data_IF_705646281482
#
_entry.id   IF_705646281482
#
_cell.length_a   1.000
_cell.length_b   1.000
_cell.length_c   1.000
_cell.angle_alpha   90.00
_cell.angle_beta   90.00
_cell.angle_gamma   90.00
#
_symmetry.space_group_name_H-M   'P 1'
#
loop_
_entity.id
_entity.type
_entity.pdbx_description
1 polymer ?
#
# COMPACT_ATOMS: atom_id res chain seq x y z
N UNK A 1 35.25 -8.69 -60.14
CA UNK A 1 33.65 -9.32 -60.10
C UNK A 1 33.08 -9.16 -58.70
N UNK A 2 33.03 -7.69 -58.02
CA UNK A 2 32.85 -7.55 -56.70
C UNK A 2 31.37 -6.52 -56.66
N UNK A 3 30.83 -5.83 -58.01
CA UNK A 3 29.84 -5.01 -58.30
C UNK A 3 28.29 -5.28 -58.59
N UNK A 4 27.94 -6.39 -58.72
CA UNK A 4 27.08 -7.01 -59.15
C UNK A 4 25.99 -8.04 -57.85
N UNK A 5 26.86 -8.00 -56.35
CA UNK A 5 26.52 -8.05 -55.58
C UNK A 5 25.63 -7.52 -54.47
N UNK A 6 25.84 -6.18 -54.86
CA UNK A 6 25.25 -5.47 -53.43
C UNK A 6 24.07 -4.81 -54.44
N UNK A 7 23.60 -4.66 -55.32
CA UNK A 7 22.04 -4.39 -56.31
C UNK A 7 21.20 -5.49 -55.79
N UNK A 8 21.33 -6.69 -55.36
CA UNK A 8 20.35 -7.81 -56.06
C UNK A 8 19.70 -7.27 -53.83
N UNK A 9 21.01 -7.43 -52.60
CA UNK A 9 20.40 -7.47 -51.62
C UNK A 9 19.34 -6.03 -51.31
N UNK A 10 19.76 -4.73 -51.97
CA UNK A 10 18.74 -3.86 -51.47
C UNK A 10 17.27 -4.16 -52.05
N UNK A 11 17.06 -4.55 -53.42
CA UNK A 11 15.63 -4.91 -53.76
C UNK A 11 15.08 -5.91 -52.91
N UNK A 12 15.37 -6.86 -52.03
CA UNK A 12 15.36 -7.37 -51.46
C UNK A 12 14.67 -7.05 -49.92
N UNK A 13 14.85 -5.76 -49.95
CA UNK A 13 14.72 -5.06 -48.08
C UNK A 13 13.60 -4.60 -48.37
N UNK A 14 12.95 -4.12 -49.68
CA UNK A 14 11.66 -3.11 -49.94
C UNK A 14 10.13 -3.55 -50.27
N UNK A 15 10.64 -5.29 -49.64
CA UNK A 15 9.34 -6.19 -49.62
C UNK A 15 8.60 -6.13 -48.08
N UNK A 16 9.72 -5.87 -47.33
CA UNK A 16 8.64 -5.79 -46.21
C UNK A 16 8.44 -4.71 -45.33
N UNK A 17 6.98 -4.31 -45.87
CA UNK A 17 6.95 -2.74 -45.49
C UNK A 17 5.38 -2.69 -46.20
N UNK A 18 4.05 -3.80 -46.15
CA UNK A 18 2.97 -3.16 -46.21
C UNK A 18 1.81 -3.96 -45.27
N UNK A 19 2.25 -4.26 -44.18
CA UNK A 19 1.10 -4.28 -43.34
C UNK A 19 0.30 -3.75 -43.77
N UNK A 20 -0.69 -3.65 -44.16
CA UNK A 20 -1.73 -3.24 -44.58
C UNK A 20 -2.66 -2.34 -43.31
N UNK A 21 -3.25 -1.40 -42.68
CA UNK A 21 -3.86 -1.44 -41.95
C UNK A 21 -5.08 -1.68 -42.51
N UNK A 22 -5.93 -2.97 -42.18
CA UNK A 22 -7.03 -3.12 -42.10
C UNK A 22 -7.86 -1.98 -42.28
N UNK A 23 -8.11 -1.27 -43.33
CA UNK A 23 -9.46 -0.21 -43.21
C UNK A 23 -10.80 -0.96 -42.74
N UNK A 24 -11.31 -0.34 -42.00
CA UNK A 24 -12.37 -0.90 -41.47
C UNK A 24 -13.34 -0.38 -42.56
N UNK A 25 -14.09 -1.81 -43.18
CA UNK A 25 -15.31 -0.77 -44.17
C UNK A 25 -16.33 -1.01 -43.33
N UNK A 26 -17.55 0.48 -43.83
CA UNK A 26 -18.25 0.36 -43.46
C UNK A 26 -19.15 -0.27 -43.90
N UNK A 27 -20.47 -0.78 -43.18
CA UNK A 27 -21.29 -1.43 -43.48
C UNK A 27 -22.71 -1.53 -42.76
N UNK A 28 -23.46 -1.99 -43.38
CA UNK A 28 -25.10 -1.77 -42.26
C UNK A 28 -25.35 -2.65 -41.58
N UNK A 29 -25.69 -2.91 -40.49
CA UNK A 29 -25.31 -3.97 -39.64
C UNK A 29 -27.17 -4.85 -39.69
N UNK A 30 -27.43 -5.71 -40.44
CA UNK A 30 -28.64 -6.37 -40.55
C UNK A 30 -29.25 -7.51 -39.32
N UNK A 31 -27.70 -7.86 -38.68
CA UNK A 31 -28.52 -8.72 -37.62
C UNK A 31 -27.24 -8.53 -36.37
N UNK A 32 -27.42 -8.69 -35.15
CA UNK A 32 -26.06 -8.79 -34.30
C UNK A 32 -26.18 -10.19 -33.56
N UNK A 33 -25.28 -11.17 -33.79
CA UNK A 33 -24.56 -11.84 -33.07
C UNK A 33 -23.54 -11.93 -31.92
N UNK A 34 -24.12 -12.63 -30.82
CA UNK A 34 -22.92 -12.33 -29.50
C UNK A 34 -22.25 -14.15 -29.45
N UNK A 35 -21.47 -14.02 -28.98
CA UNK A 35 -20.20 -15.27 -29.34
C UNK A 35 -19.47 -15.21 -27.78
N UNK A 36 -19.28 -16.65 -26.73
CA UNK A 36 -18.27 -16.60 -25.74
C UNK A 36 -19.16 -16.53 -24.42
N UNK A 37 -20.17 -16.09 -24.55
CA UNK A 37 -21.08 -16.03 -23.44
C UNK A 37 -21.56 -17.10 -22.38
N UNK A 38 -21.39 -17.12 -21.21
CA UNK A 38 -21.10 -18.23 -20.64
C UNK A 38 -22.34 -17.99 -19.32
N UNK A 39 -22.01 -16.71 -18.81
CA UNK A 39 -23.55 -16.49 -17.42
C UNK A 39 -24.23 -15.11 -17.51
N UNK A 40 -23.80 -14.30 -18.61
CA UNK A 40 -24.42 -12.80 -18.96
C UNK A 40 -25.06 -13.34 -20.09
N UNK A 41 -26.20 -13.17 -20.00
CA UNK A 41 -27.57 -12.73 -20.90
C UNK A 41 -26.96 -11.92 -22.23
N UNK A 42 -27.39 -12.78 -23.49
CA UNK A 42 -26.72 -11.42 -24.83
C UNK A 42 -27.71 -10.03 -24.53
N UNK A 43 -28.89 -10.01 -24.40
CA UNK A 43 -29.38 -8.84 -24.16
C UNK A 43 -28.84 -8.10 -23.42
N UNK A 44 -28.35 -8.37 -21.94
CA UNK A 44 -26.84 -7.39 -21.52
C UNK A 44 -26.27 -6.58 -22.45
N UNK A 45 -25.60 -7.92 -23.15
CA UNK A 45 -24.26 -6.95 -24.65
C UNK A 45 -25.25 -5.92 -25.15
N UNK A 46 -26.36 -6.47 -25.83
CA UNK A 46 -27.19 -5.27 -26.60
C UNK A 46 -27.23 -4.01 -26.08
N UNK A 47 -27.83 -3.81 -24.60
CA UNK A 47 -27.67 -3.04 -23.90
C UNK A 47 -26.71 -1.95 -24.05
N UNK A 48 -25.70 -2.12 -23.98
CA UNK A 48 -24.30 -1.15 -23.70
C UNK A 48 -24.03 -1.05 -25.17
N UNK A 49 -24.52 -2.01 -26.22
CA UNK A 49 -23.82 -1.50 -27.66
C UNK A 49 -24.80 -0.36 -28.31
N UNK A 50 -23.88 0.52 -28.92
CA UNK A 50 -23.84 2.21 -29.20
C UNK A 50 -24.64 1.72 -30.69
N UNK A 51 -24.89 0.55 -30.98
CA UNK A 51 -25.38 0.60 -32.44
C UNK A 51 -26.70 -0.22 -32.39
N UNK A 52 -27.35 -0.17 -33.35
CA UNK A 52 -28.51 -0.98 -33.49
C UNK A 52 -28.66 -1.84 -35.03
N UNK A 53 -29.16 -2.86 -35.11
CA UNK A 53 -29.94 -3.36 -36.15
C UNK A 53 -29.99 -2.09 -37.11
N UNK A 54 -30.28 -2.35 -38.78
CA UNK A 54 -29.99 -1.35 -39.81
C UNK A 54 -29.31 -0.38 -39.77
N UNK A 55 -28.28 0.26 -38.43
CA UNK A 55 -27.38 1.47 -38.53
C UNK A 55 -26.25 0.88 -39.30
N UNK A 56 -25.68 2.23 -40.09
CA UNK A 56 -24.55 1.78 -40.63
C UNK A 56 -22.69 1.70 -39.18
N UNK A 57 -22.59 0.64 -39.36
CA UNK A 57 -20.95 0.22 -38.64
C UNK A 57 -20.18 0.91 -39.27
N UNK A 58 -18.93 1.85 -38.93
CA UNK A 58 -17.93 2.25 -39.22
C UNK A 58 -16.54 2.12 -37.67
N UNK A 59 -15.59 2.69 -38.00
CA UNK A 59 -14.53 2.36 -37.53
C UNK A 59 -14.90 3.11 -35.96
N UNK A 60 -15.20 4.63 -35.56
CA UNK A 60 -15.66 5.46 -34.89
C UNK A 60 -16.62 4.45 -34.02
N UNK A 61 -17.75 4.09 -34.46
CA UNK A 61 -18.44 3.28 -34.12
C UNK A 61 -18.27 2.46 -33.43
N UNK A 62 -17.04 1.03 -34.15
CA UNK A 62 -16.73 0.04 -33.69
C UNK A 62 -15.76 0.38 -32.34
N UNK A 63 -14.88 1.26 -32.31
CA UNK A 63 -14.21 1.79 -31.17
C UNK A 63 -15.02 2.47 -29.59
N UNK A 64 -16.49 2.65 -30.21
CA UNK A 64 -17.25 3.28 -29.16
C UNK A 64 -17.75 2.08 -28.88
N UNK A 65 -18.16 1.08 -29.29
CA UNK A 65 -18.50 -0.58 -29.34
C UNK A 65 -17.85 -0.83 -28.08
N UNK A 66 -16.41 -1.03 -28.61
CA UNK A 66 -15.58 -1.59 -27.74
C UNK A 66 -15.39 -1.14 -26.28
N UNK A 67 -15.08 0.31 -26.59
CA UNK A 67 -14.95 1.24 -25.29
C UNK A 67 -16.27 0.77 -24.09
N UNK A 68 -17.25 0.60 -24.14
CA UNK A 68 -18.43 0.43 -23.81
C UNK A 68 -18.92 -0.93 -23.16
N UNK A 69 -18.70 -2.04 -23.94
CA UNK A 69 -18.69 -3.10 -23.27
C UNK A 69 -17.18 -3.65 -22.29
N UNK A 70 -15.85 -2.62 -22.64
CA UNK A 70 -14.87 -3.04 -21.88
C UNK A 70 -15.33 -2.19 -20.48
N UNK A 71 -16.04 -1.08 -20.65
CA UNK A 71 -16.32 0.19 -19.34
C UNK A 71 -16.76 -0.91 -18.52
N UNK A 72 -17.92 -1.80 -19.18
CA UNK A 72 -18.89 -2.42 -17.73
C UNK A 72 -18.09 -3.42 -16.93
N UNK A 73 -16.89 -4.04 -17.42
CA UNK A 73 -16.01 -4.50 -16.65
C UNK A 73 -16.87 -6.07 -16.85
N UNK A 74 -17.11 -6.59 -17.81
CA UNK A 74 -17.93 -7.72 -17.10
C UNK A 74 -17.05 -9.46 -18.42
N UNK A 75 -16.30 -8.11 -18.89
CA UNK A 75 -15.23 -9.00 -20.34
C UNK A 75 -13.85 -8.79 -20.03
N UNK A 76 -12.84 -9.38 -20.44
CA UNK A 76 -11.76 -9.71 -20.48
C UNK A 76 -11.20 -9.50 -21.33
N UNK A 77 -11.65 -9.57 -22.50
CA UNK A 77 -11.51 -9.51 -23.70
C UNK A 77 -12.55 -9.05 -24.72
N UNK A 78 -12.93 -8.45 -25.59
CA UNK A 78 -13.86 -8.22 -26.57
C UNK A 78 -13.23 -8.09 -27.84
N UNK A 79 -14.14 -8.78 -29.00
CA UNK A 79 -13.50 -8.82 -30.57
C UNK A 79 -14.80 -8.40 -31.29
N UNK A 80 -14.76 -7.82 -32.13
CA UNK A 80 -15.82 -7.05 -33.30
C UNK A 80 -15.25 -8.13 -34.81
N UNK A 81 -16.43 -8.76 -35.30
CA UNK A 81 -15.69 -9.36 -36.85
C UNK A 81 -17.58 -8.68 -37.18
N UNK A 82 -17.47 -8.86 -38.84
CA UNK A 82 -18.36 -8.38 -39.46
C UNK A 82 -18.41 -10.08 -40.37
N UNK A 83 -19.29 -10.76 -40.79
CA UNK A 83 -19.76 -11.68 -41.16
C UNK A 83 -20.87 -11.25 -42.51
N UNK A 84 -21.16 -11.07 -43.55
CA UNK A 84 -21.74 -10.64 -44.68
C UNK A 84 -22.61 -9.68 -43.95
N UNK A 85 -22.62 -8.64 -43.62
CA UNK A 85 -23.41 -7.59 -42.89
C UNK A 85 -24.04 -7.90 -41.39
N UNK A 86 -23.71 -9.03 -40.86
CA UNK A 86 -23.81 -9.65 -39.49
C UNK A 86 -22.68 -9.03 -38.32
N UNK A 87 -23.16 -8.33 -37.54
CA UNK A 87 -22.05 -7.34 -36.85
C UNK A 87 -21.55 -8.72 -35.82
N UNK A 88 -21.13 -10.04 -35.78
CA UNK A 88 -19.94 -10.48 -34.35
C UNK A 88 -19.32 -9.86 -33.80
N UNK A 89 -19.84 -10.06 -32.23
CA UNK A 89 -19.37 -9.43 -30.83
C UNK A 89 -18.75 -10.63 -30.27
N UNK A 90 -17.73 -10.97 -30.19
CA UNK A 90 -16.75 -12.14 -29.70
C UNK A 90 -16.42 -11.48 -28.48
N UNK A 91 -16.87 -12.04 -27.10
CA UNK A 91 -16.40 -11.81 -25.82
C UNK A 91 -15.79 -13.12 -25.03
N UNK A 92 -14.91 -12.39 -23.83
CA UNK A 92 -14.68 -13.48 -22.95
C UNK A 92 -15.21 -12.68 -22.07
N UNK A 93 -16.13 -13.35 -21.31
CA UNK A 93 -16.37 -12.89 -19.61
C UNK A 93 -15.21 -12.99 -18.58
N UNK A 94 -15.35 -12.35 -17.67
CA UNK A 94 -14.74 -12.27 -16.40
C UNK A 94 -15.20 -13.63 -15.64
N UNK A 95 -14.69 -14.26 -14.87
CA UNK A 95 -14.80 -15.15 -14.16
C UNK A 95 -15.49 -14.22 -12.85
N UNK A 96 -16.54 -14.83 -12.07
CA UNK A 96 -16.98 -14.70 -11.15
C UNK A 96 -16.61 -15.36 -9.48
N UNK A 97 -16.22 -14.45 -8.51
CA UNK A 97 -16.10 -15.41 -7.48
C UNK A 97 -16.71 -16.01 -6.80
N UNK A 98 -17.28 -17.38 -7.00
CA UNK A 98 -18.04 -18.74 -6.28
C UNK A 98 -17.80 -18.43 -4.57
N UNK A 99 -16.56 -18.48 -4.13
CA UNK A 99 -16.18 -18.50 -2.26
C UNK A 99 -14.80 -18.01 -2.27
N UNK A 100 -14.62 -17.49 -0.76
CA UNK A 100 -13.65 -17.01 -0.50
C UNK A 100 -13.07 -17.50 0.74
N UNK A 101 -12.16 -19.18 0.70
CA UNK A 101 -11.74 -19.43 2.18
C UNK A 101 -10.70 -19.05 2.87
N UNK A 102 -10.13 -18.85 3.88
CA UNK A 102 -9.45 -18.43 4.76
C UNK A 102 -8.55 -20.02 5.55
N UNK A 103 -7.00 -19.88 5.31
CA UNK A 103 -6.65 -20.93 6.05
C UNK A 103 -5.13 -20.28 6.77
N UNK A 104 -4.56 -21.29 7.44
CA UNK A 104 -4.11 -20.72 9.05
C UNK A 104 -4.23 -19.08 9.81
N UNK A 105 -5.33 -18.44 9.27
CA UNK A 105 -5.70 -17.34 10.22
C UNK A 105 -5.77 -17.66 11.40
N UNK A 106 -4.88 -17.34 12.86
CA UNK A 106 -5.77 -16.68 13.94
C UNK A 106 -5.80 -15.72 14.77
N UNK A 107 -4.88 -14.86 13.95
CA UNK A 107 -5.33 -13.36 14.59
C UNK A 107 -6.04 -12.62 14.33
N UNK A 108 -6.68 -12.76 13.27
CA UNK A 108 -7.31 -12.30 12.54
C UNK A 108 -8.93 -12.69 12.47
N UNK A 109 -9.96 -12.28 13.14
CA UNK A 109 -11.18 -13.18 12.62
C UNK A 109 -11.23 -13.55 11.16
N UNK A 110 -11.65 -14.62 10.52
CA UNK A 110 -12.13 -14.61 8.98
C UNK A 110 -13.56 -13.64 8.65
N UNK A 111 -14.58 -13.53 9.51
CA UNK A 111 -15.67 -12.58 8.73
C UNK A 111 -15.45 -11.56 8.84
N UNK A 112 -14.38 -10.47 9.82
CA UNK A 112 -14.03 -9.60 9.41
C UNK A 112 -13.03 -9.08 8.21
N UNK A 113 -12.41 -10.05 8.31
CA UNK A 113 -11.89 -9.87 6.55
C UNK A 113 -12.16 -10.06 5.90
N UNK A 114 -13.34 -10.67 6.13
CA UNK A 114 -14.24 -11.12 4.48
C UNK A 114 -14.87 -9.94 4.39
N UNK A 115 -15.58 -8.89 5.34
CA UNK A 115 -16.22 -7.86 5.59
C UNK A 115 -15.19 -6.74 4.65
N UNK A 116 -14.23 -7.05 5.55
CA UNK A 116 -13.10 -5.50 4.52
C UNK A 116 -13.05 -6.12 3.06
N UNK A 117 -12.82 -7.17 2.80
CA UNK A 117 -12.53 -7.91 1.12
C UNK A 117 -13.73 -7.41 0.10
N UNK A 118 -15.16 -7.09 1.05
CA UNK A 118 -16.29 -6.92 0.11
C UNK A 118 -16.38 -5.29 -0.25
N UNK A 119 -15.71 -4.55 1.31
CA UNK A 119 -15.74 -3.45 1.37
C UNK A 119 -15.17 -2.85 -0.32
N UNK A 120 -13.84 -3.34 0.16
CA UNK A 120 -12.64 -3.02 -1.59
C UNK A 120 -13.38 -3.93 -2.83
N UNK A 121 -14.16 -4.43 -3.21
CA UNK A 121 -14.93 -4.77 -4.55
C UNK A 121 -14.59 -6.08 -4.54
N UNK A 122 -13.76 -7.54 -3.43
CA UNK A 122 -14.01 -8.97 -3.77
C UNK A 122 -14.76 -9.24 -3.03
N UNK A 123 -15.85 -9.99 -3.18
CA UNK A 123 -16.95 -10.78 -2.45
C UNK A 123 -17.49 -11.54 -3.64
N UNK A 124 -17.81 -12.76 -3.06
CA UNK A 124 -19.00 -14.19 -4.08
C UNK A 124 -20.03 -13.10 -4.58
N UNK A 125 -20.29 -13.88 -5.85
CA UNK A 125 -20.41 -13.01 -6.60
C UNK A 125 -20.77 -12.01 -7.41
N UNK A 126 -19.15 -11.16 -6.96
CA UNK A 126 -18.55 -10.45 -7.81
C UNK A 126 -18.04 -11.17 -8.87
N UNK A 127 -17.70 -10.46 -9.85
CA UNK A 127 -16.57 -10.40 -11.24
C UNK A 127 -14.92 -10.35 -10.64
N UNK A 128 -14.08 -11.51 -10.30
CA UNK A 128 -13.42 -10.98 -10.04
C UNK A 128 -11.93 -10.73 -11.02
N UNK A 129 -11.47 -9.78 -10.10
CA UNK A 129 -10.30 -8.81 -10.57
C UNK A 129 -9.13 -9.39 -10.02
N UNK A 130 -8.06 -9.52 -10.62
CA UNK A 130 -6.32 -10.21 -10.35
C UNK A 130 -6.36 -8.64 -8.87
N UNK A 131 -5.89 -7.82 -9.80
CA UNK A 131 -5.60 -6.76 -9.64
C UNK A 131 -5.89 -6.19 -7.92
N UNK A 132 -7.87 -6.74 -7.75
CA UNK A 132 -8.03 -6.03 -6.36
C UNK A 132 -7.80 -7.21 -5.36
N UNK A 133 -7.63 -8.54 -5.74
CA UNK A 133 -7.13 -9.59 -4.88
C UNK A 133 -5.37 -9.83 -4.26
N UNK A 134 -4.45 -9.14 -5.64
CA UNK A 134 -3.56 -8.81 -4.88
C UNK A 134 -3.15 -7.69 -3.60
N UNK A 135 -4.24 -6.32 -4.23
CA UNK A 135 -4.10 -5.57 -3.43
C UNK A 135 -4.44 -6.04 -1.85
N UNK A 136 -6.05 -6.97 -1.72
CA UNK A 136 -6.04 -7.20 -0.56
C UNK A 136 -5.18 -8.13 0.01
N UNK A 137 -4.40 -9.09 -0.88
CA UNK A 137 -3.24 -9.60 -0.31
C UNK A 137 -2.38 -9.00 0.33
N UNK A 138 -1.92 -7.80 -0.12
CA UNK A 138 -0.83 -6.56 0.21
C UNK A 138 -1.45 -6.08 1.70
N UNK A 139 -2.80 -5.93 1.73
CA UNK A 139 -3.30 -4.81 2.58
C UNK A 139 -3.33 -5.90 4.40
N UNK A 140 -3.71 -7.42 3.54
CA UNK A 140 -3.78 -8.07 4.84
C UNK A 140 -2.46 -8.60 5.94
N UNK A 141 -1.18 -8.54 4.45
CA UNK A 141 0.14 -8.81 5.09
C UNK A 141 0.59 -7.33 5.67
N UNK A 142 0.54 -6.03 5.60
CA UNK A 142 -0.10 -4.94 6.53
C UNK A 142 -0.46 -5.17 7.73
N UNK A 143 -1.29 -5.71 7.55
CA UNK A 143 -2.06 -5.83 8.96
C UNK A 143 -1.06 -6.62 9.84
N UNK A 144 -0.43 -7.97 9.31
CA UNK A 144 0.11 -8.41 10.26
C UNK A 144 1.29 -7.94 10.81
N UNK A 145 2.15 -6.97 9.41
CA UNK A 145 3.15 -6.43 9.94
C UNK A 145 3.27 -5.28 10.99
N UNK A 146 1.75 -4.39 11.14
CA UNK A 146 1.71 -3.48 12.20
C UNK A 146 1.32 -4.14 13.62
N UNK A 147 1.26 -5.41 13.75
CA UNK A 147 0.87 -6.36 15.00
C UNK A 147 2.43 -6.95 15.09
N UNK A 148 3.65 -6.56 14.39
CA UNK A 148 5.01 -7.05 14.73
C UNK A 148 4.86 -8.41 14.29
N UNK A 149 4.24 -8.95 13.23
CA UNK A 149 4.11 -10.15 13.00
C UNK A 149 4.91 -10.35 11.12
N UNK A 150 6.55 -10.00 11.33
CA UNK A 150 7.19 -9.80 10.36
C UNK A 150 7.55 -10.55 9.47
N UNK A 151 7.21 -11.82 9.89
CA UNK A 151 7.30 -13.39 9.39
C UNK A 151 6.15 -13.95 8.37
N UNK A 152 4.78 -12.83 8.75
CA UNK A 152 3.78 -13.47 8.20
C UNK A 152 4.06 -13.24 6.76
N UNK A 153 3.18 -14.72 6.16
CA UNK A 153 3.19 -14.63 4.70
C UNK A 153 1.63 -14.78 4.50
N UNK A 154 0.94 -14.14 2.98
CA UNK A 154 -0.28 -14.55 2.59
C UNK A 154 0.07 -15.25 1.02
N UNK A 155 -0.40 -16.01 1.18
CA UNK A 155 -0.52 -16.96 -0.20
C UNK A 155 -1.82 -16.66 -0.58
N UNK A 156 -2.14 -16.01 -1.80
CA UNK A 156 -3.41 -16.65 -2.86
C UNK A 156 -3.48 -17.39 -4.21
N UNK A 157 -4.18 -18.77 -3.94
CA UNK A 157 -4.57 -19.56 -4.73
C UNK A 157 -5.70 -19.45 -5.22
N UNK A 158 -6.06 -19.10 -6.79
CA UNK A 158 -7.25 -18.87 -7.45
C UNK A 158 -7.65 -20.21 -8.21
N UNK A 159 -8.55 -20.98 -8.21
CA UNK A 159 -9.01 -22.47 -8.58
C UNK A 159 -10.17 -21.94 -9.66
N UNK A 160 -9.81 -22.36 -11.08
CA UNK A 160 -11.23 -22.47 -11.62
C UNK A 160 -12.12 -23.11 -11.50
N UNK A 161 -13.49 -22.31 -11.52
CA UNK A 161 -14.69 -23.67 -11.55
C UNK A 161 -16.09 -23.32 -12.36
N UNK A 162 -16.69 -24.64 -12.59
CA UNK A 162 -17.67 -24.57 -13.49
C UNK A 162 -18.35 -23.31 -13.80
N UNK A 163 -18.83 -23.33 -14.99
CA UNK A 163 -19.97 -21.33 -15.15
C UNK A 163 -19.08 -20.59 -15.25
N UNK A 164 -17.79 -20.42 -15.51
CA UNK A 164 -17.11 -19.48 -15.49
C UNK A 164 -16.80 -18.27 -14.07
N UNK A 165 -16.68 -19.46 -13.04
CA UNK A 165 -16.34 -18.93 -11.89
C UNK A 165 -14.93 -19.22 -11.11
N UNK A 166 -14.62 -19.04 -9.88
CA UNK A 166 -13.27 -19.00 -9.41
C UNK A 166 -13.66 -19.09 -7.78
N UNK A 167 -12.90 -19.87 -7.38
CA UNK A 167 -12.36 -20.36 -5.49
C UNK A 167 -11.42 -19.42 -5.69
N UNK A 168 -11.58 -19.05 -3.92
CA UNK A 168 -10.46 -18.22 -3.88
C UNK A 168 -9.95 -18.40 -2.69
N UNK A 169 -8.57 -19.13 -2.73
CA UNK A 169 -7.77 -19.19 -1.04
C UNK A 169 -7.02 -18.59 -0.65
N UNK A 170 -7.31 -17.85 0.70
CA UNK A 170 -6.34 -17.01 1.05
C UNK A 170 -5.76 -17.88 2.30
N UNK A 171 -3.98 -18.13 1.99
CA UNK A 171 -3.85 -19.02 2.74
C UNK A 171 -2.55 -18.23 3.77
N UNK A 172 -2.44 -18.47 4.67
CA UNK A 172 -1.55 -17.35 5.86
C UNK A 172 -1.14 -17.71 6.86
N UNK A 173 0.29 -18.06 6.98
CA UNK A 173 1.15 -18.43 7.71
C UNK A 173 1.93 -17.46 8.57
N UNK A 174 1.44 -16.72 9.87
CA UNK A 174 1.16 -15.60 10.46
C UNK A 174 2.43 -15.41 11.17
N UNK A 175 3.65 -16.67 11.31
CA UNK A 175 4.39 -16.21 11.94
C UNK A 175 4.61 -16.15 13.57
N UNK A 176 6.03 -15.68 14.20
CA UNK A 176 5.86 -14.79 15.47
C UNK A 176 5.87 -13.96 15.32
N UNK A 177 5.30 -12.77 16.47
CA UNK A 177 5.16 -11.49 17.04
C UNK A 177 6.72 -11.33 17.10
N UNK A 178 7.81 -10.28 15.85
CA UNK A 178 8.94 -9.86 16.92
C UNK A 178 8.91 -9.15 18.11
N UNK A 179 10.02 -9.70 18.95
CA UNK A 179 10.66 -8.91 20.30
C UNK A 179 11.62 -8.02 19.94
N UNK A 180 11.80 -7.27 20.88
CA UNK A 180 12.53 -6.06 20.86
C UNK A 180 13.67 -6.85 21.72
N UNK A 181 15.10 -6.96 21.30
CA UNK A 181 16.13 -7.61 21.74
C UNK A 181 17.00 -6.45 22.50
N UNK A 182 16.98 -5.33 22.21
CA UNK A 182 18.19 -4.71 22.42
C UNK A 182 17.70 -2.96 21.84
N UNK A 183 17.73 -2.02 22.62
CA UNK A 183 17.85 -0.56 22.39
C UNK A 183 19.17 0.32 22.77
N UNK A 184 19.58 0.32 21.54
CA UNK A 184 20.89 0.92 21.88
C UNK A 184 21.31 2.83 21.92
N UNK A 185 21.82 3.33 22.44
CA UNK A 185 21.70 4.93 22.19
C UNK A 185 22.94 5.19 22.46
N UNK A 186 23.54 5.85 21.12
CA UNK A 186 24.74 6.38 20.89
C UNK A 186 24.94 7.70 20.35
N UNK A 187 26.10 8.34 21.17
CA UNK A 187 26.17 9.38 21.05
C UNK A 187 25.89 10.17 23.00
N UNK A 188 25.54 9.39 23.61
CA UNK A 188 25.37 9.98 25.06
C UNK A 188 26.31 10.00 25.90
N UNK A 189 27.13 10.96 26.52
CA UNK A 189 27.93 11.55 27.48
C UNK A 189 27.72 11.95 29.01
N UNK A 190 26.21 12.83 28.58
CA UNK A 190 25.77 13.22 29.84
C UNK A 190 24.99 12.66 30.87
N UNK A 191 24.61 11.82 30.19
CA UNK A 191 23.42 10.54 30.78
C UNK A 191 24.01 9.13 30.14
N UNK A 192 23.52 8.29 31.80
CA UNK A 192 23.76 6.81 31.30
C UNK A 192 22.88 5.85 30.06
N UNK A 193 23.52 5.15 29.70
CA UNK A 193 22.29 4.55 28.58
C UNK A 193 21.20 3.83 29.21
N UNK A 194 21.38 3.65 30.33
CA UNK A 194 19.92 2.82 30.99
C UNK A 194 19.31 3.77 31.22
N UNK A 195 19.86 5.01 32.30
CA UNK A 195 18.87 5.91 32.72
C UNK A 195 18.02 6.39 30.90
N UNK A 196 18.54 6.86 30.00
CA UNK A 196 17.77 6.95 29.03
C UNK A 196 17.21 5.83 28.38
N UNK A 197 17.37 4.32 28.56
CA UNK A 197 16.42 3.93 27.83
C UNK A 197 15.12 3.57 28.93
N UNK A 198 15.22 3.61 30.15
CA UNK A 198 14.34 3.64 30.86
C UNK A 198 12.95 4.99 30.89
N UNK A 199 13.29 5.53 30.16
CA UNK A 199 12.13 6.78 29.70
C UNK A 199 11.36 6.23 28.20
N UNK A 200 11.98 4.94 28.03
CA UNK A 200 11.37 4.49 26.81
C UNK A 200 10.34 3.56 27.16
N UNK A 201 8.90 3.61 26.71
CA UNK A 201 7.52 2.65 27.15
C UNK A 201 8.08 1.56 26.37
N UNK A 202 8.77 1.17 25.29
CA UNK A 202 9.49 0.35 24.29
C UNK A 202 10.01 -0.63 25.30
N UNK A 203 10.52 -1.48 25.76
CA UNK A 203 11.49 -2.54 26.31
C UNK A 203 11.49 -3.65 26.17
N UNK A 204 12.90 -4.49 26.04
CA UNK A 204 13.13 -5.68 26.00
C UNK A 204 12.10 -6.52 26.64
N UNK A 205 12.51 -7.82 26.01
CA UNK A 205 11.73 -8.83 27.05
C UNK A 205 11.66 -8.85 28.70
N UNK A 206 10.79 -8.75 29.67
CA UNK A 206 11.21 -8.57 31.06
C UNK A 206 9.74 -9.51 31.32
N UNK A 207 9.53 -10.16 32.50
CA UNK A 207 8.64 -10.93 33.55
C UNK A 207 7.21 -9.97 33.15
N UNK A 208 7.44 -8.99 33.16
CA UNK A 208 5.71 -8.40 32.72
C UNK A 208 5.33 -7.72 31.64
N UNK A 209 6.30 -8.32 30.70
CA UNK A 209 6.26 -8.10 29.12
C UNK A 209 5.03 -8.90 28.47
N UNK A 210 4.79 -9.76 28.94
CA UNK A 210 3.86 -10.96 29.03
C UNK A 210 2.46 -10.15 28.90
N UNK A 211 2.28 -9.13 30.03
CA UNK A 211 0.99 -8.82 29.95
C UNK A 211 1.29 -7.28 29.30
N UNK A 212 1.68 -6.42 29.56
CA UNK A 212 2.30 -5.01 28.80
C UNK A 212 2.06 -4.73 27.36
N UNK A 213 2.72 -5.77 26.54
CA UNK A 213 3.11 -5.67 25.35
C UNK A 213 4.19 -5.14 24.95
N UNK A 214 5.27 -4.54 25.96
CA UNK A 214 6.11 -3.14 26.08
C UNK A 214 7.26 -3.89 24.67
N UNK A 215 7.64 -5.04 24.81
CA UNK A 215 8.36 -5.79 24.22
C UNK A 215 7.99 -6.23 22.30
N UNK A 216 7.12 -5.27 22.00
CA UNK A 216 6.09 -5.54 20.74
C UNK A 216 6.64 -3.92 20.24
N UNK A 217 7.41 -4.06 19.15
CA UNK A 217 8.06 -2.73 18.14
C UNK A 217 6.53 -2.59 17.72
N UNK A 218 5.91 -0.90 17.70
CA UNK A 218 5.18 -0.59 17.48
C UNK A 218 5.87 1.32 16.83
N UNK A 219 5.72 1.45 15.39
CA UNK A 219 6.22 2.96 15.35
C UNK A 219 6.07 3.97 15.75
N UNK A 220 4.59 4.01 16.07
CA UNK A 220 4.14 5.24 17.11
C UNK A 220 4.79 5.34 18.42
N UNK A 221 5.02 4.51 19.03
CA UNK A 221 5.71 4.07 20.55
C UNK A 221 7.11 4.43 20.08
N UNK A 222 7.44 3.77 19.46
CA UNK A 222 8.80 4.56 19.23
C UNK A 222 9.23 5.99 18.79
N UNK A 223 8.23 6.66 17.91
CA UNK A 223 8.19 8.06 17.68
C UNK A 223 7.76 8.92 19.31
N UNK A 224 7.10 8.04 20.28
CA UNK A 224 6.64 8.96 20.89
C UNK A 224 8.13 8.77 22.16
N UNK A 225 8.13 7.53 22.14
CA UNK A 225 9.69 7.45 23.04
C UNK A 225 10.78 8.38 22.80
N UNK A 226 11.03 8.70 21.37
CA UNK A 226 12.14 9.80 20.52
C UNK A 226 11.45 11.18 20.87
N UNK A 227 10.28 11.41 21.23
CA UNK A 227 9.76 12.98 22.06
C UNK A 227 10.08 12.79 23.05
N UNK A 228 10.03 11.77 23.68
CA UNK A 228 10.43 11.87 25.49
C UNK A 228 11.66 12.19 25.72
N UNK A 229 12.28 11.83 24.85
CA UNK A 229 13.92 11.52 24.78
C UNK A 229 14.54 12.99 24.49
N UNK A 230 13.70 13.52 23.62
CA UNK A 230 14.14 15.06 23.23
C UNK A 230 13.40 16.13 24.45
N UNK A 231 13.20 15.46 24.92
CA UNK A 231 11.94 16.58 26.18
C UNK A 231 13.09 16.10 27.41
N UNK A 232 13.57 15.57 27.60
CA UNK A 232 14.35 14.57 28.50
C UNK A 232 15.69 16.08 28.83
N UNK A 233 16.37 16.13 27.83
CA UNK A 233 17.51 16.78 27.27
C UNK A 233 17.18 18.07 27.33
N UNK A 234 16.14 18.35 26.89
CA UNK A 234 16.01 19.98 26.97
C UNK A 234 15.58 20.71 28.21
N UNK A 235 14.40 19.63 28.54
CA UNK A 235 14.37 20.35 30.42
C UNK A 235 15.73 20.22 30.95
N UNK A 236 17.01 19.38 30.58
CA UNK A 236 18.43 19.65 31.64
C UNK A 236 19.19 20.75 30.54
N UNK A 237 18.52 21.90 29.84
CA UNK A 237 19.99 22.76 28.99
C UNK A 237 19.97 22.36 28.05
N UNK A 238 20.09 21.01 26.86
CA UNK A 238 20.34 20.80 25.90
C UNK A 238 19.99 20.99 25.32
N UNK A 239 19.70 22.43 24.28
CA UNK A 239 19.05 23.31 23.48
C UNK A 239 18.96 23.01 22.01
N UNK A 240 20.03 22.42 21.71
CA UNK A 240 20.68 22.03 21.04
C UNK A 240 20.95 20.67 20.56
N UNK A 241 19.82 19.78 21.40
CA UNK A 241 19.95 18.23 21.25
C UNK A 241 19.08 17.64 19.81
N UNK A 242 19.56 17.01 19.38
CA UNK A 242 19.07 16.49 17.85
C UNK A 242 19.51 14.91 18.12
N UNK A 243 18.18 14.31 17.46
CA UNK A 243 18.38 13.04 16.89
C UNK A 243 19.16 12.75 15.73
N UNK A 244 20.45 12.45 15.40
CA UNK A 244 20.74 12.07 14.10
C UNK A 244 20.20 11.10 13.77
N UNK A 245 19.99 9.93 13.63
CA UNK A 245 19.25 8.69 13.00
C UNK A 245 18.88 8.05 14.24
N UNK A 246 17.84 7.29 13.88
CA UNK A 246 17.09 6.01 14.01
C UNK A 246 16.91 4.86 13.15
N UNK A 247 18.16 3.69 13.26
CA UNK A 247 17.79 2.48 13.14
C UNK A 247 17.02 1.40 13.51
N UNK A 248 16.10 0.67 12.98
CA UNK A 248 15.23 -0.66 12.94
C UNK A 248 15.74 -1.47 12.10
N UNK A 249 16.55 -2.57 13.30
CA UNK A 249 16.90 -4.17 12.09
C UNK A 249 16.14 -5.09 12.75
N UNK A 250 16.27 -5.78 11.79
CA UNK A 250 15.10 -7.18 12.46
C UNK A 250 16.20 -8.31 12.04
N UNK A 251 16.31 -9.11 12.68
CA UNK A 251 17.49 -10.45 12.59
C UNK A 251 16.53 -11.49 10.98
N UNK A 252 17.24 -11.96 10.33
CA UNK A 252 16.74 -12.74 8.92
C UNK A 252 15.97 -13.90 9.62
N UNK A 253 15.54 -14.39 10.41
CA UNK A 253 14.59 -15.00 11.13
C UNK A 253 13.18 -14.49 11.60
N UNK A 254 13.35 -13.26 11.15
CA UNK A 254 12.40 -12.29 11.51
C UNK A 254 11.90 -12.34 13.70
N UNK A 255 12.58 -12.90 13.88
CA UNK A 255 12.07 -12.82 15.10
C UNK A 255 12.55 -11.76 16.39
N UNK A 256 13.68 -11.42 16.06
CA UNK A 256 14.17 -10.51 17.18
C UNK A 256 14.24 -8.91 16.57
N UNK A 257 14.48 -7.89 16.60
CA UNK A 257 14.34 -6.05 16.71
C UNK A 257 15.52 -5.68 17.75
N UNK A 258 16.12 -5.07 16.85
CA UNK A 258 17.35 -4.40 17.57
C UNK A 258 16.93 -2.53 16.97
N UNK A 259 17.07 -1.60 17.97
CA UNK A 259 17.02 -0.26 17.72
C UNK A 259 18.11 0.39 18.45
N UNK A 260 18.50 1.69 16.96
CA UNK A 260 20.17 1.91 17.61
C UNK A 260 19.17 3.59 17.24
N UNK A 261 19.54 4.35 18.28
CA UNK A 261 19.20 6.24 18.18
C UNK A 261 20.72 6.29 18.16
N UNK A 262 20.70 7.14 17.33
CA UNK A 262 21.98 8.06 17.53
C UNK A 262 21.33 9.57 17.46
N UNK A 263 22.34 10.37 18.79
CA UNK A 263 22.43 11.24 18.99
C UNK A 263 23.32 12.32 19.40
N UNK A 264 23.29 13.53 19.10
CA UNK A 264 24.53 14.62 19.46
C UNK A 264 23.83 15.30 20.77
N UNK A 265 24.05 15.16 21.63
CA UNK A 265 23.33 16.07 23.44
C UNK A 265 23.77 17.49 22.78
N UNK A 266 24.55 17.98 21.71
CA UNK A 266 25.30 19.67 21.88
C UNK A 266 25.64 19.43 23.47
N UNK A 267 25.76 21.46 23.79
CA UNK A 267 25.90 22.02 25.01
C UNK A 267 24.79 22.29 25.69
N UNK A 268 25.24 22.18 27.06
CA UNK A 268 24.42 22.43 28.20
C UNK A 268 23.80 24.10 28.13
N UNK A 269 22.98 24.51 28.23
CA UNK A 269 22.81 26.01 28.10
C UNK A 269 22.09 26.47 29.68
N UNK A 270 22.73 27.33 30.52
CA UNK A 270 22.36 28.47 31.47
C UNK A 270 21.45 29.61 30.99
N UNK A 271 20.61 29.80 31.64
CA UNK A 271 19.71 31.65 31.74
C UNK A 271 20.89 32.48 32.06
N UNK A 272 21.64 33.53 31.14
CA UNK A 272 22.06 34.25 31.11
C UNK A 272 21.73 35.04 31.73
N UNK A 273 20.39 36.10 31.79
CA UNK A 273 19.40 37.00 31.82
C UNK A 273 17.91 36.69 31.80
N UNK A 274 17.21 37.32 33.03
CA UNK A 274 15.99 37.15 32.30
C UNK A 274 15.21 38.90 32.60
N UNK A 275 14.69 39.07 31.27
CA UNK A 275 14.26 40.79 30.89
C UNK A 275 12.44 40.78 31.13
N UNK A 276 12.16 41.28 31.83
CA UNK A 276 10.74 41.57 31.73
C UNK A 276 10.29 42.98 30.67
N UNK A 277 10.51 42.50 29.33
CA UNK A 277 9.65 43.55 28.77
C UNK A 277 7.77 43.63 28.41
N UNK A 278 7.57 44.99 28.39
CA UNK A 278 6.05 45.20 27.23
C UNK A 278 5.35 46.28 28.79
N UNK A 279 3.99 46.67 28.10
CA UNK A 279 3.36 47.67 28.79
C UNK A 279 2.62 46.79 29.77
N UNK A 280 2.51 46.49 30.76
CA UNK A 280 1.22 45.28 31.73
C UNK A 280 0.31 46.35 32.10
N UNK A 281 -0.81 46.21 33.04
CA UNK A 281 -1.08 46.75 34.17
C UNK A 281 -1.26 46.14 35.27
N UNK A 282 -0.36 45.75 35.80
CA UNK A 282 0.65 44.90 37.09
C UNK A 282 1.90 45.63 37.29
N UNK A 283 1.53 46.29 38.50
CA UNK A 283 3.47 46.72 38.61
C UNK A 283 4.33 45.62 37.99
N UNK A 284 5.95 46.08 37.77
CA UNK A 284 6.90 45.07 37.41
C UNK A 284 7.64 44.54 38.64
N UNK A 285 7.70 44.60 39.85
CA UNK A 285 7.84 44.25 41.09
C UNK A 285 6.96 43.10 41.39
N UNK A 286 5.84 42.97 41.09
CA UNK A 286 5.05 42.13 41.42
C UNK A 286 5.30 40.83 40.52
N UNK A 287 5.80 41.25 39.15
CA UNK A 287 5.61 40.46 38.00
C UNK A 287 7.01 39.78 38.21
N UNK A 288 8.17 40.42 38.62
CA UNK A 288 9.42 40.21 39.08
C UNK A 288 9.15 38.96 40.40
N UNK A 289 8.20 39.01 41.44
CA UNK A 289 7.98 38.03 42.15
C UNK A 289 7.89 36.76 41.57
N UNK A 290 6.59 36.47 40.53
CA UNK A 290 6.12 35.28 39.69
C UNK A 290 7.59 34.74 38.96
N UNK A 291 8.20 35.21 38.41
CA UNK A 291 9.25 35.01 37.69
C UNK A 291 10.22 33.91 38.12
N UNK A 292 9.91 32.94 38.14
CA UNK A 292 10.61 31.58 39.33
C UNK A 292 12.75 31.49 38.80
N UNK A 293 12.65 31.60 37.26
CA UNK A 293 14.15 31.62 36.78
C UNK A 293 15.28 33.08 37.13
N UNK A 294 15.85 32.82 37.44
CA UNK A 294 17.32 33.60 37.93
C UNK A 294 18.20 33.11 36.95
N UNK A 295 19.27 34.21 36.66
CA UNK A 295 20.38 33.50 36.18
C UNK A 295 21.33 33.04 36.60
N UNK A 296 21.96 31.80 35.87
CA UNK A 296 22.67 30.78 36.69
C UNK A 296 21.72 29.00 36.66
N UNK A 297 20.38 29.76 36.08
CA UNK A 297 19.85 28.17 36.40
C UNK A 297 19.67 27.53 34.87
N UNK A 298 19.76 26.20 35.27
CA UNK A 298 19.44 25.24 34.10
C UNK A 298 18.67 25.56 33.02
N UNK A 299 18.53 25.78 31.95
CA UNK A 299 17.35 26.11 31.19
C UNK A 299 16.20 25.09 31.06
N UNK A 300 15.26 25.51 30.88
CA UNK A 300 14.42 24.01 31.11
C UNK A 300 12.97 24.64 30.21
N UNK A 301 12.37 23.73 29.38
CA UNK A 301 11.05 24.03 28.64
C UNK A 301 9.97 24.18 29.13
N UNK A 302 10.14 23.18 30.02
CA UNK A 302 9.09 23.42 31.30
C UNK A 302 8.87 24.59 31.90
#
# INVERSE_FOLDING_TARGET
MIRRGLAAVLAALALVGAAGAQSFEPFTVKDIRVEGLQRTEPGTVFSYLPIKVGEVMNEERARAALRALYATGFFSDVRLEHENDVLVVFVQERPAVAQIDFSGMKEFEPDAVRKVLRENGLAEGRIFDRSVLETAEQEIKRQYLSRGMYGAEVQTTVTPLERNRVGINIAVTEGEVAKIRGINIVGAQAFSESELVSLFVLRTPGWLTWYTKHDRYAREKLSADLETLRSYYQNRGYLDFAIESTQVSITPDRHDIYITVNLNEGERYTVSDVQLSGQTPVPREQLEKLVQLKPGDVFSRE
#
